data_IF_228388835773
#
_entry.id   IF_228388835773
#
_cell.length_a   1.000
_cell.length_b   1.000
_cell.length_c   1.000
_cell.angle_alpha   90.00
_cell.angle_beta   90.00
_cell.angle_gamma   90.00
#
_symmetry.space_group_name_H-M   'P 1'
#
loop_
_entity.id
_entity.type
_entity.pdbx_description
1 polymer ?
#
# COMPACT_ATOMS: atom_id res chain seq x y z
N UNK A 1 73.75 7.39 13.97
CA UNK A 1 72.51 6.73 13.40
C UNK A 1 71.04 6.68 14.99
N UNK A 2 72.19 5.92 16.35
CA UNK A 2 70.89 6.10 17.14
C UNK A 2 70.38 7.20 17.55
N UNK A 3 71.33 8.42 17.49
CA UNK A 3 70.61 10.09 17.81
C UNK A 3 69.79 10.26 17.06
N UNK A 4 69.74 10.10 15.41
CA UNK A 4 69.17 10.23 14.50
C UNK A 4 67.33 9.93 14.62
N UNK A 5 67.90 8.22 15.19
CA UNK A 5 66.46 7.61 15.23
C UNK A 5 65.45 8.22 16.86
N UNK A 6 66.74 8.64 17.94
CA UNK A 6 66.05 9.29 19.07
C UNK A 6 65.30 10.66 18.16
N UNK A 7 65.97 11.13 17.43
CA UNK A 7 64.91 12.58 17.45
C UNK A 7 64.00 12.53 16.69
N UNK A 8 63.94 11.25 15.53
CA UNK A 8 62.83 11.12 14.38
C UNK A 8 61.46 10.28 15.22
N UNK A 9 62.26 9.81 16.31
CA UNK A 9 61.01 9.06 17.26
C UNK A 9 60.15 10.18 18.17
N UNK A 10 61.13 10.90 18.02
CA UNK A 10 60.46 12.23 19.37
C UNK A 10 59.62 13.13 18.49
N UNK A 11 60.00 13.53 16.87
CA UNK A 11 59.09 14.28 15.94
C UNK A 11 58.10 13.21 16.04
N UNK A 12 58.06 12.07 15.70
CA UNK A 12 56.33 11.28 15.25
C UNK A 12 55.19 11.56 17.12
N UNK A 13 56.31 11.23 18.08
CA UNK A 13 55.06 11.30 18.69
C UNK A 13 54.96 12.28 19.57
N UNK A 14 55.60 13.30 19.35
CA UNK A 14 55.44 14.47 20.39
C UNK A 14 55.23 15.99 19.04
N UNK A 15 55.66 15.71 17.87
CA UNK A 15 55.80 16.65 17.19
C UNK A 15 56.98 17.78 16.81
N UNK A 16 57.33 19.07 16.54
CA UNK A 16 58.20 19.43 16.01
C UNK A 16 59.00 20.12 17.14
N UNK A 17 58.36 20.65 18.32
CA UNK A 17 59.29 21.37 19.50
C UNK A 17 60.09 20.20 20.46
N UNK A 18 59.52 19.11 20.66
CA UNK A 18 60.42 17.85 21.72
C UNK A 18 61.01 17.99 21.07
N UNK A 19 61.10 17.45 19.54
CA UNK A 19 62.07 16.67 18.46
C UNK A 19 63.65 17.76 18.02
N UNK A 20 63.35 19.03 18.38
CA UNK A 20 64.14 20.39 18.29
C UNK A 20 64.90 20.55 19.84
N UNK A 21 64.48 20.40 20.53
CA UNK A 21 65.49 19.96 21.70
C UNK A 21 65.89 18.84 21.70
N UNK A 22 65.43 17.78 21.69
CA UNK A 22 66.26 16.42 21.58
C UNK A 22 66.89 16.50 20.35
N UNK A 23 67.34 17.33 19.08
CA UNK A 23 68.16 17.44 18.38
C UNK A 23 69.49 18.36 19.10
N UNK A 24 69.07 19.30 19.51
CA UNK A 24 70.25 20.41 20.46
C UNK A 24 70.72 19.68 21.57
N UNK A 25 70.06 18.62 22.10
CA UNK A 25 71.09 18.23 22.91
C UNK A 25 71.38 16.47 22.72
N UNK A 26 70.84 15.68 21.18
CA UNK A 26 71.62 15.31 21.19
C UNK A 26 72.96 15.28 20.11
N UNK A 27 72.98 16.58 19.86
CA UNK A 27 74.56 17.27 19.02
C UNK A 27 75.06 17.64 20.66
N UNK A 28 74.95 18.00 21.54
CA UNK A 28 75.68 18.78 22.49
C UNK A 28 76.55 17.52 23.08
N UNK A 29 75.68 16.09 23.32
CA UNK A 29 76.05 14.53 23.90
C UNK A 29 76.42 14.28 23.07
N UNK A 30 77.22 14.48 21.27
CA UNK A 30 77.93 13.86 20.18
C UNK A 30 78.94 14.70 20.47
N UNK A 31 79.41 16.17 20.77
CA UNK A 31 80.24 16.98 20.68
C UNK A 31 80.83 16.67 21.78
N UNK A 32 80.61 16.35 23.44
CA UNK A 32 81.01 16.23 24.44
C UNK A 32 81.65 14.78 24.07
N UNK A 33 80.79 13.60 24.00
CA UNK A 33 81.44 11.85 24.16
C UNK A 33 82.34 11.63 22.81
N UNK A 34 82.18 12.34 21.65
CA UNK A 34 82.99 11.46 20.76
C UNK A 34 83.53 12.36 19.69
N UNK A 35 83.64 13.79 19.70
CA UNK A 35 84.72 14.49 18.69
C UNK A 35 85.85 14.93 20.00
N UNK A 36 87.02 14.65 19.40
CA UNK A 36 88.36 15.09 20.06
C UNK A 36 88.56 16.97 20.25
N UNK A 37 89.02 17.51 21.18
CA UNK A 37 89.25 16.96 22.41
C UNK A 37 87.68 16.45 23.19
N UNK A 38 88.08 15.49 23.62
CA UNK A 38 86.86 14.51 24.39
C UNK A 38 86.80 15.69 25.57
N UNK A 39 85.35 15.58 26.03
CA UNK A 39 85.12 16.12 27.58
C UNK A 39 85.54 18.13 27.65
N UNK A 40 85.39 18.45 26.23
CA UNK A 40 85.32 19.67 26.16
C UNK A 40 84.34 20.58 24.80
N UNK A 41 84.07 21.20 25.19
CA UNK A 41 82.80 22.25 24.56
C UNK A 41 83.86 23.03 22.96
N UNK A 42 84.88 22.43 22.66
CA UNK A 42 85.57 22.71 21.38
C UNK A 42 85.14 22.35 19.57
N UNK A 43 85.04 23.61 18.90
CA UNK A 43 84.63 22.47 17.92
C UNK A 43 85.90 23.49 16.67
N UNK A 44 87.07 22.42 16.92
CA UNK A 44 88.52 22.98 16.61
C UNK A 44 88.45 22.36 15.14
N UNK A 45 87.65 21.52 14.32
CA UNK A 45 88.34 21.10 12.83
C UNK A 45 86.95 22.04 12.26
N UNK A 46 87.35 22.60 10.97
CA UNK A 46 86.04 22.90 10.10
C UNK A 46 85.06 21.93 9.23
N UNK A 47 85.93 20.97 9.67
CA UNK A 47 84.57 19.50 9.30
C UNK A 47 83.61 19.33 9.48
N UNK A 48 83.15 19.71 11.25
CA UNK A 48 82.33 19.29 12.40
C UNK A 48 81.10 20.07 12.06
N UNK A 49 81.09 21.32 11.69
CA UNK A 49 80.16 22.10 11.68
C UNK A 49 79.43 21.95 10.25
N UNK A 50 79.41 21.37 9.07
CA UNK A 50 79.00 20.56 8.16
C UNK A 50 77.85 19.65 8.58
N UNK A 51 78.34 18.66 9.56
CA UNK A 51 77.29 17.61 10.03
C UNK A 51 76.31 18.61 11.13
N UNK A 52 76.56 19.43 11.49
CA UNK A 52 76.03 20.09 12.71
C UNK A 52 74.94 21.02 11.96
N UNK A 53 74.88 21.52 10.99
CA UNK A 53 73.98 22.31 9.90
C UNK A 53 73.11 21.15 9.54
N UNK A 54 74.07 20.32 8.46
CA UNK A 54 72.81 18.87 7.90
C UNK A 54 71.42 18.30 9.04
N UNK A 55 71.93 18.17 9.96
CA UNK A 55 71.85 17.99 11.57
C UNK A 55 70.34 18.62 11.60
N UNK A 56 71.07 19.84 11.65
CA UNK A 56 69.94 20.64 12.69
C UNK A 56 68.84 20.88 11.10
N UNK A 57 69.07 21.16 10.01
CA UNK A 57 68.16 21.21 9.14
C UNK A 57 67.63 19.78 8.79
N UNK A 58 67.89 18.75 9.53
CA UNK A 58 66.80 17.84 8.87
C UNK A 58 66.07 17.54 9.86
N UNK A 59 66.36 17.86 11.37
CA UNK A 59 65.42 17.97 11.90
C UNK A 59 64.15 18.61 12.26
N UNK A 60 64.36 19.87 11.57
CA UNK A 60 63.78 21.10 10.95
C UNK A 60 62.67 20.05 10.01
N UNK A 61 63.28 20.08 9.02
CA UNK A 61 62.93 19.03 8.01
C UNK A 61 61.51 18.23 8.61
N UNK A 62 62.13 17.82 9.15
CA UNK A 62 61.36 16.54 9.66
C UNK A 62 59.96 16.68 10.94
N UNK A 63 60.67 17.97 11.39
CA UNK A 63 59.65 18.46 12.29
C UNK A 63 58.19 19.23 11.55
N UNK A 64 58.75 20.00 10.43
CA UNK A 64 57.81 20.85 9.81
C UNK A 64 56.55 19.56 9.27
N UNK A 65 57.70 18.44 8.46
CA UNK A 65 57.01 17.57 7.71
C UNK A 65 55.90 16.70 8.37
N UNK A 66 56.23 16.61 10.16
CA UNK A 66 55.17 15.93 10.91
C UNK A 66 54.28 16.93 11.46
N UNK A 67 54.74 17.78 11.59
CA UNK A 67 53.81 18.87 12.14
C UNK A 67 52.61 18.95 11.00
N UNK A 68 52.67 19.51 9.94
CA UNK A 68 51.56 19.22 8.45
C UNK A 68 51.01 18.17 8.38
N UNK A 69 51.78 16.99 8.59
CA UNK A 69 50.79 15.95 8.08
C UNK A 69 50.37 15.30 8.99
N UNK A 70 50.80 15.75 10.73
CA UNK A 70 49.45 15.97 11.72
C UNK A 70 48.22 16.73 11.52
N UNK A 71 48.54 18.28 11.34
CA UNK A 71 47.56 19.18 10.74
C UNK A 71 46.48 18.68 10.00
N UNK A 72 46.96 17.72 8.62
CA UNK A 72 46.18 17.62 7.87
C UNK A 72 45.14 16.66 8.04
N UNK A 73 45.66 15.66 8.78
CA UNK A 73 45.08 14.56 9.50
C UNK A 73 44.00 14.80 10.64
N UNK A 74 44.07 15.87 11.28
CA UNK A 74 43.28 16.61 12.22
C UNK A 74 42.50 17.38 11.45
N UNK A 75 42.48 17.96 10.47
CA UNK A 75 41.45 18.95 9.72
C UNK A 75 40.81 17.59 8.83
N UNK A 76 41.32 16.56 8.14
CA UNK A 76 40.72 15.52 7.85
C UNK A 76 39.38 14.98 8.28
N UNK A 77 39.90 14.37 9.48
CA UNK A 77 38.70 14.29 10.75
C UNK A 77 37.70 14.88 11.05
N UNK A 78 38.26 16.40 11.68
CA UNK A 78 37.34 16.73 11.36
C UNK A 78 36.12 17.20 9.81
N UNK A 79 36.88 17.42 9.07
CA UNK A 79 35.56 17.44 8.14
C UNK A 79 34.86 15.87 7.76
N UNK A 80 35.36 14.98 8.03
CA UNK A 80 34.88 13.74 8.33
C UNK A 80 33.67 13.43 9.47
N UNK A 81 33.77 14.03 10.63
CA UNK A 81 32.63 14.23 11.42
C UNK A 81 31.88 14.89 10.99
N UNK A 82 32.15 15.98 10.41
CA UNK A 82 30.99 16.93 9.85
C UNK A 82 30.05 16.67 8.93
N UNK A 83 31.04 15.87 7.94
CA UNK A 83 30.23 15.54 6.68
C UNK A 83 29.38 14.04 7.57
N UNK A 84 29.41 13.40 8.25
CA UNK A 84 28.71 12.14 8.71
C UNK A 84 28.10 12.90 9.88
N UNK A 85 27.98 13.34 10.63
CA UNK A 85 26.45 14.66 11.09
C UNK A 85 26.08 15.25 10.04
N UNK A 86 26.58 16.13 9.06
CA UNK A 86 25.45 16.09 8.04
C UNK A 86 24.47 15.25 7.72
N UNK A 87 25.28 14.18 6.78
CA UNK A 87 24.59 13.12 6.24
C UNK A 87 23.54 12.42 7.76
N UNK A 88 23.67 12.45 8.39
CA UNK A 88 23.13 11.89 9.65
C UNK A 88 21.57 12.87 9.39
N UNK A 89 21.62 14.04 9.58
CA UNK A 89 21.07 14.78 9.65
C UNK A 89 19.94 15.09 8.62
N UNK A 90 20.34 14.77 7.84
CA UNK A 90 19.80 14.82 5.90
C UNK A 90 18.94 13.25 5.88
N UNK A 91 19.54 12.40 6.46
CA UNK A 91 18.56 11.31 6.64
C UNK A 91 17.51 11.10 7.69
N UNK A 92 17.90 12.03 8.69
CA UNK A 92 16.78 11.81 9.78
C UNK A 92 15.88 12.59 8.84
N UNK A 93 16.04 13.87 8.49
CA UNK A 93 15.03 14.79 7.96
C UNK A 93 14.48 14.43 6.77
N UNK A 94 14.61 13.63 6.10
CA UNK A 94 14.40 12.67 4.47
C UNK A 94 12.90 11.55 5.43
N UNK A 95 13.64 10.54 6.41
CA UNK A 95 12.75 9.73 6.75
C UNK A 95 11.62 10.62 7.47
N UNK A 96 11.69 11.64 8.26
CA UNK A 96 10.50 12.77 8.78
C UNK A 96 9.74 13.06 7.87
N UNK A 97 10.28 13.45 6.80
CA UNK A 97 9.20 13.68 5.97
C UNK A 97 8.86 13.28 5.37
N UNK A 98 9.44 11.65 4.74
CA UNK A 98 8.41 10.44 3.93
C UNK A 98 7.51 10.18 5.43
N UNK A 99 7.72 9.80 6.52
CA UNK A 99 6.93 9.19 6.90
C UNK A 99 5.79 10.60 6.78
N UNK A 100 5.87 11.79 7.73
CA UNK A 100 4.38 12.71 7.59
C UNK A 100 4.34 12.87 6.11
N UNK A 101 5.10 12.70 4.95
CA UNK A 101 4.11 12.65 3.53
C UNK A 101 2.88 11.50 3.70
N UNK A 102 3.48 10.65 3.93
CA UNK A 102 2.19 9.38 3.89
C UNK A 102 1.91 9.33 4.88
N UNK A 103 1.85 9.36 5.99
CA UNK A 103 0.58 10.23 6.83
C UNK A 103 -0.29 11.13 6.60
N UNK A 104 0.34 12.28 6.22
CA UNK A 104 -0.88 13.21 5.39
C UNK A 104 -2.01 12.56 3.96
N UNK A 105 -1.09 11.85 3.37
CA UNK A 105 -2.07 11.24 2.44
C UNK A 105 -2.56 10.40 2.78
N UNK A 106 -2.60 9.62 3.98
CA UNK A 106 -3.51 8.97 4.70
C UNK A 106 -4.85 9.74 4.94
N UNK A 107 -4.32 10.50 5.70
CA UNK A 107 -5.50 11.69 6.42
C UNK A 107 -5.95 12.75 4.75
N UNK A 108 -5.46 13.10 4.38
CA UNK A 108 -5.76 12.99 2.40
C UNK A 108 -7.44 12.33 2.04
N UNK A 109 -6.92 11.13 2.02
CA UNK A 109 -7.35 10.05 1.66
C UNK A 109 -8.75 9.76 2.18
N UNK A 110 -8.10 9.42 3.79
CA UNK A 110 -9.33 9.50 4.94
C UNK A 110 -10.79 10.33 4.73
N UNK A 111 -10.03 11.57 4.59
CA UNK A 111 -11.27 12.84 4.35
C UNK A 111 -12.05 12.98 3.12
N UNK A 112 -11.55 12.75 2.02
CA UNK A 112 -11.91 12.62 1.15
C UNK A 112 -12.95 11.11 0.59
N UNK A 113 -12.47 10.26 1.54
CA UNK A 113 -13.45 9.02 1.82
C UNK A 113 -14.78 9.29 2.54
N UNK A 114 -14.70 10.09 3.86
CA UNK A 114 -15.48 10.49 4.88
C UNK A 114 -16.52 11.81 3.48
N UNK A 115 -15.78 12.36 2.89
CA UNK A 115 -16.60 13.50 1.89
C UNK A 115 -17.31 12.18 1.35
N UNK A 116 -17.06 11.59 0.36
CA UNK A 116 -17.49 10.55 -0.71
C UNK A 116 -19.12 9.76 0.41
N UNK A 117 -18.58 9.29 1.16
CA UNK A 117 -19.46 8.28 2.18
C UNK A 117 -20.89 9.32 2.70
N UNK A 118 -20.61 10.69 2.73
CA UNK A 118 -21.03 11.44 3.45
C UNK A 118 -22.60 12.09 1.99
N UNK A 119 -21.80 12.14 0.91
CA UNK A 119 -22.86 12.34 -0.38
C UNK A 119 -23.11 11.81 -0.57
N UNK A 120 -23.33 10.53 -0.44
CA UNK A 120 -23.52 9.31 -0.99
C UNK A 120 -24.64 8.74 0.20
N UNK A 121 -24.41 8.48 1.32
CA UNK A 121 -25.79 9.18 2.09
C UNK A 121 -26.76 10.51 2.17
N UNK A 122 -26.21 11.15 1.75
CA UNK A 122 -27.22 12.13 1.45
C UNK A 122 -28.27 11.76 0.16
N UNK A 123 -27.80 11.55 -0.74
CA UNK A 123 -28.62 11.05 -1.80
C UNK A 123 -30.15 9.98 -1.44
N UNK A 124 -29.92 9.11 -0.93
CA UNK A 124 -31.21 8.30 -0.38
C UNK A 124 -31.99 9.52 0.68
N UNK A 125 -31.37 9.65 1.73
CA UNK A 125 -32.30 10.84 2.76
C UNK A 125 -32.72 12.10 2.13
N UNK A 126 -32.65 12.41 0.96
CA UNK A 126 -32.99 13.44 0.23
C UNK A 126 -34.33 12.94 -0.71
N UNK A 127 -33.88 11.51 -1.12
CA UNK A 127 -35.09 11.24 -1.71
C UNK A 127 -36.28 10.15 -0.03
N UNK A 128 -35.87 9.70 0.57
CA UNK A 128 -37.04 9.36 1.42
C UNK A 128 -37.55 10.50 2.07
N UNK A 129 -36.71 11.82 2.68
CA UNK A 129 -37.35 13.14 2.89
C UNK A 129 -38.28 13.88 2.13
N UNK A 130 -38.33 14.06 0.89
CA UNK A 130 -39.03 14.84 -0.27
C UNK A 130 -39.77 13.73 -0.44
N UNK A 131 -40.00 12.20 -0.05
CA UNK A 131 -41.05 11.26 -0.26
C UNK A 131 -42.24 11.58 0.99
N UNK A 132 -41.56 11.63 2.12
CA UNK A 132 -42.38 11.59 3.43
C UNK A 132 -43.02 13.21 3.39
N UNK A 133 -42.09 13.99 3.31
CA UNK A 133 -42.77 15.72 2.78
C UNK A 133 -43.92 15.73 2.19
N UNK A 134 -44.29 14.99 0.91
CA UNK A 134 -44.92 14.84 -0.03
C UNK A 134 -46.13 14.13 0.56
N UNK A 135 -46.04 13.03 1.31
CA UNK A 135 -46.57 12.50 1.50
C UNK A 135 -47.85 13.28 3.08
N UNK A 136 -46.78 13.60 3.45
CA UNK A 136 -47.42 14.81 5.25
C UNK A 136 -48.22 15.96 4.49
N UNK A 137 -47.66 16.78 3.56
CA UNK A 137 -48.47 17.73 2.74
C UNK A 137 -49.77 17.40 2.52
N UNK A 138 -49.66 16.24 1.93
CA UNK A 138 -51.18 16.08 1.64
C UNK A 138 -52.26 15.32 2.11
N UNK A 139 -51.53 14.47 3.44
CA UNK A 139 -52.41 14.42 4.47
C UNK A 139 -52.99 16.02 5.67
N UNK A 140 -52.36 16.75 5.73
CA UNK A 140 -52.57 17.85 6.07
C UNK A 140 -53.47 18.83 5.96
N UNK A 141 -53.56 19.25 4.13
CA UNK A 141 -54.59 19.43 3.14
C UNK A 141 -56.09 19.10 3.80
N UNK A 142 -56.92 18.96 4.64
CA UNK A 142 -58.03 18.26 5.31
C UNK A 142 -59.03 19.54 4.52
N UNK A 143 -58.94 20.56 4.04
CA UNK A 143 -59.71 21.27 2.94
C UNK A 143 -60.09 21.32 1.91
N UNK A 144 -61.27 20.34 1.52
CA UNK A 144 -62.12 20.51 0.73
C UNK A 144 -62.20 20.37 -0.67
N UNK A 145 -60.52 20.70 -1.54
CA UNK A 145 -60.25 20.85 -2.97
C UNK A 145 -59.29 19.96 -3.40
N UNK A 146 -59.41 19.18 -4.00
CA UNK A 146 -59.11 18.07 -5.47
C UNK A 146 -57.14 18.35 -5.41
N UNK A 147 -56.78 18.51 -3.91
CA UNK A 147 -54.89 18.03 -3.83
C UNK A 147 -54.82 17.21 -2.91
N UNK A 148 -55.81 15.74 -2.77
CA UNK A 148 -55.40 14.27 -1.84
C UNK A 148 -54.61 13.56 -3.24
N UNK A 149 -53.13 13.30 -2.95
CA UNK A 149 -52.39 12.14 -3.15
C UNK A 149 -53.36 11.10 -3.81
N UNK A 150 -53.21 9.95 -4.78
CA UNK A 150 -54.26 9.01 -4.77
C UNK A 150 -53.70 8.31 -4.59
N UNK A 151 -54.29 7.09 -4.06
CA UNK A 151 -53.84 6.24 -3.67
C UNK A 151 -52.73 5.03 -4.10
N UNK A 152 -52.40 5.29 -5.78
CA UNK A 152 -51.88 5.09 -6.37
C UNK A 152 -50.16 5.63 -5.97
N UNK A 153 -50.37 7.36 -5.76
CA UNK A 153 -49.13 7.87 -5.38
C UNK A 153 -48.83 7.83 -4.23
N UNK A 154 -49.57 7.67 -3.35
CA UNK A 154 -48.62 7.20 -2.26
C UNK A 154 -48.04 6.18 -1.83
N UNK A 155 -48.61 5.09 -2.84
CA UNK A 155 -47.91 3.60 -2.91
C UNK A 155 -46.40 3.24 -2.78
N UNK A 156 -46.68 4.69 -4.23
CA UNK A 156 -45.38 5.04 -5.38
C UNK A 156 -44.57 5.53 -4.59
N UNK A 157 -44.74 6.50 -3.49
CA UNK A 157 -43.60 7.55 -2.36
C UNK A 157 -43.46 6.20 -1.13
N UNK A 158 -44.55 5.55 -0.88
CA UNK A 158 -43.78 4.56 0.00
C UNK A 158 -42.88 3.39 -0.19
N UNK A 159 -43.10 2.96 -1.81
CA UNK A 159 -42.27 2.27 -2.21
C UNK A 159 -41.04 2.73 -2.23
N UNK A 160 -40.43 4.23 -2.66
CA UNK A 160 -39.48 4.67 -3.18
C UNK A 160 -38.67 4.85 -1.28
N UNK A 161 -39.57 5.10 -0.43
CA UNK A 161 -39.25 5.16 1.22
C UNK A 161 -38.74 3.68 1.20
N UNK A 162 -38.85 2.96 0.95
CA UNK A 162 -38.58 1.70 1.24
C UNK A 162 -37.10 1.28 0.30
N UNK A 163 -37.19 1.22 -0.96
CA UNK A 163 -35.77 0.86 -1.84
C UNK A 163 -34.97 2.07 -1.24
N UNK A 164 -35.09 3.05 -0.97
CA UNK A 164 -34.24 4.09 -0.29
C UNK A 164 -33.53 3.36 0.93
N UNK A 165 -34.80 3.06 1.91
CA UNK A 165 -34.19 2.67 3.23
C UNK A 165 -33.17 0.84 2.94
N UNK A 166 -33.91 0.18 2.22
CA UNK A 166 -32.99 -0.89 1.66
C UNK A 166 -31.66 -0.94 1.16
N UNK A 167 -31.96 -0.02 0.03
CA UNK A 167 -30.00 1.10 -0.40
C UNK A 167 -29.70 1.37 0.85
N UNK A 168 -30.02 2.12 1.85
CA UNK A 168 -29.08 2.89 3.13
C UNK A 168 -28.50 1.14 3.93
N UNK A 169 -29.28 0.19 4.38
CA UNK A 169 -29.24 -0.65 4.95
C UNK A 169 -28.02 -1.43 4.69
N UNK A 170 -28.30 -1.65 3.38
CA UNK A 170 -27.24 -2.77 2.09
C UNK A 170 -25.63 -1.56 2.41
N UNK A 171 -25.60 -0.56 2.44
CA UNK A 171 -24.41 -0.42 2.59
C UNK A 171 -23.78 0.08 3.55
N UNK A 172 -24.93 0.19 4.76
CA UNK A 172 -24.05 0.28 6.48
C UNK A 172 -23.67 -1.39 6.48
N UNK A 173 -23.93 -2.56 5.76
CA UNK A 173 -23.46 -3.77 5.70
C UNK A 173 -22.20 -3.70 5.13
N UNK A 174 -22.41 -2.91 4.21
CA UNK A 174 -20.66 -3.18 2.60
C UNK A 174 -19.58 -2.21 3.63
N UNK A 175 -20.18 -1.04 4.32
CA UNK A 175 -19.44 -0.33 5.41
C UNK A 175 -18.77 -1.52 6.31
N UNK A 176 -19.81 -2.22 7.05
CA UNK A 176 -19.05 -3.09 8.49
C UNK A 176 -18.19 -4.30 7.68
N UNK A 177 -18.56 -5.15 6.39
CA UNK A 177 -17.57 -5.67 5.99
C UNK A 177 -16.38 -5.29 5.36
N UNK A 178 -15.94 -4.12 4.94
CA UNK A 178 -14.81 -3.46 4.76
C UNK A 178 -14.11 -3.15 6.08
N UNK A 179 -14.73 -2.58 6.81
CA UNK A 179 -13.80 -2.37 8.24
C UNK A 179 -13.19 -3.37 9.14
N UNK A 180 -14.08 -4.70 8.97
CA UNK A 180 -13.80 -6.06 9.31
C UNK A 180 -12.59 -6.41 8.07
N UNK A 181 -12.65 -5.87 6.99
CA UNK A 181 -11.76 -6.73 6.22
C UNK A 181 -10.07 -5.82 6.11
N UNK A 182 -10.39 -4.73 6.71
CA UNK A 182 -9.59 -3.16 6.87
C UNK A 182 -8.79 -3.84 8.01
N UNK A 183 -9.47 -4.51 9.32
CA UNK A 183 -8.99 -4.86 10.93
C UNK A 183 -8.74 -6.53 10.48
N UNK A 184 -8.61 -7.09 9.25
CA UNK A 184 -8.31 -8.77 10.02
C UNK A 184 -9.08 -9.46 10.43
N UNK A 185 -10.23 -8.72 10.85
CA UNK A 185 -11.03 -9.69 12.18
C UNK A 185 -12.64 -10.21 10.84
N UNK A 186 -12.57 -10.55 9.77
CA UNK A 186 -13.15 -11.57 8.90
C UNK A 186 -13.54 -12.60 9.53
N UNK A 187 -14.32 -12.85 10.11
CA UNK A 187 -14.36 -14.42 10.95
C UNK A 187 -15.34 -15.12 9.85
N UNK A 188 -14.38 -15.96 9.19
CA UNK A 188 -15.28 -16.98 8.53
C UNK A 188 -15.90 -18.28 8.74
N UNK A 189 -16.81 -18.20 8.93
CA UNK A 189 -17.91 -19.82 9.01
C UNK A 189 -17.98 -20.96 7.90
N UNK A 190 -16.35 -21.47 7.86
CA UNK A 190 -16.26 -22.00 6.67
C UNK A 190 -16.73 -23.62 6.65
N UNK A 191 -17.81 -23.84 5.78
CA UNK A 191 -19.17 -25.46 5.75
C UNK A 191 -19.08 -26.09 4.18
N UNK A 192 -18.50 -26.99 4.28
CA UNK A 192 -18.85 -27.84 2.81
C UNK A 192 -20.28 -27.28 2.71
N UNK A 193 -20.38 -26.73 1.38
CA UNK A 193 -21.90 -26.57 0.53
C UNK A 193 -21.57 -26.32 -0.75
N UNK A 194 -22.41 -27.06 -1.64
CA UNK A 194 -22.81 -26.92 -3.02
C UNK A 194 -22.49 -25.74 -3.49
N UNK A 195 -21.97 -25.24 -4.87
CA UNK A 195 -22.08 -24.35 -5.32
C UNK A 195 -23.51 -24.23 -5.97
N UNK A 196 -24.32 -24.95 -6.11
CA UNK A 196 -25.55 -24.58 -6.51
C UNK A 196 -26.66 -23.64 -5.36
N UNK A 197 -26.19 -24.40 -4.40
CA UNK A 197 -27.29 -23.86 -3.44
C UNK A 197 -26.89 -22.20 -3.13
N UNK A 198 -25.49 -21.89 -2.93
CA UNK A 198 -25.18 -20.80 -3.21
C UNK A 198 -25.47 -20.41 -4.00
N UNK A 199 -25.01 -20.34 -5.27
CA UNK A 199 -25.67 -19.70 -6.39
C UNK A 199 -27.35 -19.22 -6.12
N UNK A 200 -28.32 -20.32 -5.85
CA UNK A 200 -29.35 -19.98 -5.99
C UNK A 200 -29.99 -19.23 -4.45
N UNK A 201 -29.36 -19.22 -3.57
CA UNK A 201 -29.15 -17.71 -2.33
C UNK A 201 -29.01 -16.66 -2.84
N UNK A 202 -28.09 -16.53 -3.63
CA UNK A 202 -27.67 -14.94 -4.08
C UNK A 202 -28.63 -14.82 -5.23
N UNK A 203 -28.80 -15.61 -6.39
CA UNK A 203 -30.31 -15.54 -7.06
C UNK A 203 -31.27 -15.13 -6.62
N UNK A 204 -32.15 -15.57 -5.94
CA UNK A 204 -33.09 -15.56 -4.95
C UNK A 204 -33.32 -13.93 -4.45
N UNK A 205 -31.83 -13.75 -3.42
CA UNK A 205 -31.67 -12.56 -2.83
C UNK A 205 -31.74 -11.12 -4.21
N UNK A 206 -31.22 -11.41 -5.04
CA UNK A 206 -31.14 -10.53 -6.32
C UNK A 206 -32.36 -10.80 -7.19
N UNK A 207 -33.64 -11.27 -6.78
CA UNK A 207 -35.04 -11.22 -7.68
C UNK A 207 -35.58 -9.61 -8.14
N UNK A 208 -35.32 -8.79 -6.81
CA UNK A 208 -35.92 -7.54 -6.94
C UNK A 208 -35.05 -6.83 -8.71
N UNK A 209 -34.05 -6.76 -7.81
CA UNK A 209 -32.70 -5.72 -8.78
C UNK A 209 -32.70 -6.16 -10.02
N UNK A 210 -33.10 -7.62 -10.36
CA UNK A 210 -32.73 -8.25 -11.90
C UNK A 210 -34.65 -8.44 -12.38
N UNK A 211 -35.47 -8.01 -11.90
CA UNK A 211 -36.89 -8.22 -12.70
C UNK A 211 -37.03 -8.42 -13.86
N UNK A 212 -35.95 -7.18 -14.55
CA UNK A 212 -35.81 -7.36 -16.16
C UNK A 212 -34.89 -7.78 -16.90
N UNK A 213 -34.10 -9.08 -16.75
CA UNK A 213 -33.18 -9.78 -17.22
C UNK A 213 -33.43 -11.05 -17.05
N UNK A 214 -32.89 -12.29 -18.16
CA UNK A 214 -32.81 -13.50 -18.20
C UNK A 214 -31.33 -13.93 -17.32
N UNK A 215 -31.69 -14.72 -16.55
CA UNK A 215 -30.51 -15.48 -15.64
C UNK A 215 -30.46 -16.70 -16.37
N UNK A 216 -29.29 -17.56 -16.53
CA UNK A 216 -28.91 -18.95 -17.41
C UNK A 216 -27.81 -19.09 -15.87
N UNK A 217 -27.99 -20.23 -15.55
CA UNK A 217 -26.88 -20.55 -14.17
C UNK A 217 -26.48 -21.72 -14.95
N UNK A 218 -25.45 -22.39 -15.04
CA UNK A 218 -24.79 -23.40 -15.78
C UNK A 218 -23.85 -24.16 -14.37
N UNK A 219 -24.26 -25.02 -13.94
CA UNK A 219 -23.17 -25.53 -12.64
C UNK A 219 -22.81 -26.79 -13.21
N UNK A 220 -21.41 -27.26 -13.53
CA UNK A 220 -20.73 -28.44 -14.23
C UNK A 220 -20.89 -29.74 -13.29
N UNK A 221 -21.66 -30.62 -13.87
CA UNK A 221 -21.91 -31.57 -13.42
C UNK A 221 -21.14 -32.18 -12.58
N UNK A 222 -21.43 -32.81 -11.10
CA UNK A 222 -20.48 -33.62 -10.14
C UNK A 222 -19.56 -32.54 -9.67
N UNK A 223 -19.31 -31.36 -9.23
CA UNK A 223 -18.94 -30.48 -8.79
C UNK A 223 -18.66 -30.78 -7.34
N UNK A 224 -17.56 -30.94 -6.45
CA UNK A 224 -16.93 -30.97 -5.36
C UNK A 224 -17.78 -29.56 -4.05
N UNK A 225 -18.11 -30.34 -3.26
CA UNK A 225 -18.81 -29.28 -2.21
C UNK A 225 -17.85 -28.02 -2.55
N UNK A 226 -18.09 -26.86 -1.68
CA UNK A 226 -17.10 -25.37 -1.68
C UNK A 226 -17.06 -25.53 -0.19
N UNK A 227 -15.79 -25.20 0.34
CA UNK A 227 -15.56 -25.25 1.43
C UNK A 227 -15.34 -23.58 2.19
N UNK A 228 -16.39 -23.11 2.13
CA UNK A 228 -16.60 -21.32 2.23
C UNK A 228 -17.76 -21.37 3.13
N UNK A 229 -17.19 -19.89 3.62
CA UNK A 229 -18.75 -19.31 4.62
C UNK A 229 -19.72 -19.04 3.40
N UNK A 230 -20.68 -19.80 3.21
CA UNK A 230 -21.94 -19.17 2.23
C UNK A 230 -22.33 -18.42 2.81
N UNK A 231 -23.02 -17.81 3.63
CA UNK A 231 -22.80 -16.35 3.59
C UNK A 231 -22.44 -15.15 2.65
N UNK A 232 -21.15 -15.76 3.45
CA UNK A 232 -20.18 -14.77 2.21
C UNK A 232 -19.97 -14.52 1.14
N UNK A 233 -19.75 -16.02 0.33
CA UNK A 233 -19.66 -15.98 -0.73
C UNK A 233 -21.25 -15.97 -1.88
N UNK A 234 -21.94 -16.48 -0.85
CA UNK A 234 -23.42 -15.72 -2.00
C UNK A 234 -23.90 -14.09 -1.82
N UNK A 235 -23.32 -13.57 -0.92
CA UNK A 235 -22.55 -12.12 -0.86
C UNK A 235 -21.93 -11.85 -1.87
N UNK A 236 -21.12 -12.29 -2.40
CA UNK A 236 -20.10 -12.25 -3.75
C UNK A 236 -20.67 -12.30 -4.88
N UNK A 237 -21.37 -13.18 -4.93
CA UNK A 237 -22.60 -13.63 -5.70
C UNK A 237 -23.39 -12.51 -6.45
N UNK A 238 -23.97 -11.90 -5.36
CA UNK A 238 -24.90 -11.08 -5.28
C UNK A 238 -24.65 -10.02 -5.31
N UNK A 239 -23.23 -9.39 -5.22
CA UNK A 239 -22.43 -7.80 -5.75
C UNK A 239 -22.60 -7.86 -6.96
N UNK A 240 -21.68 -9.38 -7.43
CA UNK A 240 -21.85 -9.44 -9.10
C UNK A 240 -22.93 -9.41 -9.80
N UNK A 241 -24.18 -9.79 -9.05
CA UNK A 241 -25.37 -9.85 -9.70
C UNK A 241 -26.22 -8.40 -10.74
N UNK A 242 -25.69 -7.81 -9.31
CA UNK A 242 -26.15 -6.57 -9.11
C UNK A 242 -25.52 -5.58 -10.53
N UNK A 243 -24.05 -5.35 -10.15
CA UNK A 243 -23.02 -4.69 -11.38
C UNK A 243 -23.60 -5.66 -12.18
N UNK A 244 -23.35 -6.31 -12.17
CA UNK A 244 -23.80 -7.00 -14.31
C UNK A 244 -25.30 -6.49 -14.31
N UNK A 245 -26.21 -6.99 -13.91
CA UNK A 245 -27.39 -5.93 -13.78
C UNK A 245 -27.63 -4.45 -14.36
N UNK A 246 -26.62 -3.67 -13.48
CA UNK A 246 -26.22 -1.96 -13.61
C UNK A 246 -25.82 -1.71 -14.82
N UNK A 247 -24.34 -1.96 -15.31
CA UNK A 247 -23.71 -2.29 -16.40
C UNK A 247 -24.63 -2.93 -17.60
N UNK A 248 -25.93 -3.70 -17.83
CA UNK A 248 -26.04 -4.08 -18.88
C UNK A 248 -27.67 -3.63 -19.21
N UNK A 249 -27.96 -3.80 -20.30
CA UNK A 249 -29.34 -3.15 -21.06
C UNK A 249 -30.53 -4.03 -20.27
N UNK A 250 -31.56 -3.92 -20.30
CA UNK A 250 -32.87 -4.48 -19.69
C UNK A 250 -32.61 -5.55 -20.82
N UNK A 251 -33.80 -6.49 -20.53
CA UNK A 251 -33.87 -7.63 -21.39
C UNK A 251 -32.74 -8.71 -21.65
N UNK A 252 -31.14 -7.77 -21.44
CA UNK A 252 -30.24 -8.55 -21.52
C UNK A 252 -29.85 -9.97 -20.78
N UNK A 253 -29.04 -11.00 -21.29
CA UNK A 253 -28.44 -12.07 -20.27
C UNK A 253 -27.73 -12.32 -19.73
N UNK A 254 -27.48 -12.71 -18.42
CA UNK A 254 -26.68 -12.52 -17.57
C UNK A 254 -26.19 -14.20 -17.27
N UNK A 255 -24.73 -14.42 -17.05
CA UNK A 255 -24.84 -15.86 -17.36
C UNK A 255 -23.96 -16.06 -16.04
N UNK A 256 -24.32 -17.31 -14.89
CA UNK A 256 -23.52 -18.00 -13.75
C UNK A 256 -23.00 -19.07 -14.59
N UNK A 257 -21.55 -19.02 -14.66
CA UNK A 257 -20.84 -20.62 -14.62
C UNK A 257 -19.93 -20.98 -13.40
N UNK A 258 -20.04 -22.06 -12.91
CA UNK A 258 -19.35 -23.08 -11.81
C UNK A 258 -18.70 -24.13 -12.54
N UNK A 259 -17.00 -24.33 -12.79
CA UNK A 259 -16.65 -25.45 -13.20
C UNK A 259 -15.33 -25.27 -12.11
N UNK A 260 -14.96 -26.73 -12.11
CA UNK A 260 -13.73 -26.97 -11.45
C UNK A 260 -12.74 -26.59 -12.36
N UNK A 261 -11.66 -26.35 -11.84
CA UNK A 261 -10.17 -25.91 -12.28
C UNK A 261 -9.15 -26.47 -11.98
N UNK A 262 -8.79 -26.75 -10.99
CA UNK A 262 -8.16 -27.47 -10.09
C UNK A 262 -8.43 -28.54 -9.47
N UNK A 263 -7.90 -29.53 -8.84
CA UNK A 263 -8.04 -30.70 -7.83
C UNK A 263 -8.45 -29.97 -6.44
N UNK A 264 -8.70 -28.74 -5.75
CA UNK A 264 -9.15 -27.94 -5.04
C UNK A 264 -9.67 -26.73 -4.92
N UNK A 265 -9.59 -26.30 -6.42
CA UNK A 265 -10.48 -25.01 -6.53
C UNK A 265 -11.73 -25.36 -7.51
N UNK A 266 -12.83 -24.55 -7.02
CA UNK A 266 -13.40 -24.15 -8.29
C UNK A 266 -13.59 -22.58 -8.39
N UNK A 267 -13.68 -22.30 -10.22
CA UNK A 267 -13.89 -20.90 -10.81
C UNK A 267 -15.75 -21.01 -10.89
N UNK A 268 -16.14 -19.29 -10.39
CA UNK A 268 -16.99 -19.19 -10.39
C UNK A 268 -17.30 -17.91 -11.59
N UNK A 269 -17.94 -17.68 -12.11
CA UNK A 269 -17.86 -16.68 -13.27
C UNK A 269 -19.25 -16.17 -13.59
N UNK A 270 -19.53 -14.55 -13.09
CA UNK A 270 -20.46 -13.85 -13.64
C UNK A 270 -20.31 -12.82 -15.04
N UNK A 271 -21.12 -13.12 -15.93
CA UNK A 271 -21.04 -12.59 -17.51
C UNK A 271 -22.39 -11.59 -17.43
N UNK A 272 -22.25 -10.71 -18.34
CA UNK A 272 -23.25 -10.01 -19.09
C UNK A 272 -22.83 -9.20 -19.84
N UNK A 273 -23.61 -9.25 -21.11
CA UNK A 273 -23.59 -8.48 -21.88
C UNK A 273 -23.50 -6.75 -22.11
N UNK A 274 -22.81 -6.19 -21.34
CA UNK A 274 -22.70 -4.92 -21.23
C UNK A 274 -21.59 -4.36 -21.88
N UNK A 275 -21.00 -3.12 -21.84
CA UNK A 275 -19.83 -2.69 -22.50
C UNK A 275 -18.78 -3.31 -22.04
N UNK A 276 -18.04 -3.43 -23.05
CA UNK A 276 -16.67 -4.39 -22.57
C UNK A 276 -15.68 -3.10 -21.66
N UNK A 277 -15.41 -3.24 -20.52
CA UNK A 277 -14.24 -2.88 -19.97
C UNK A 277 -12.67 -3.11 -20.33
N UNK A 278 -12.18 -1.87 -20.85
CA UNK A 278 -10.96 -1.63 -21.10
C UNK A 278 -9.80 -2.02 -20.61
N UNK A 279 -8.97 -2.54 -20.63
CA UNK A 279 -7.55 -3.59 -20.01
C UNK A 279 -7.39 -2.55 -18.97
N UNK A 280 -6.80 -1.21 -18.89
CA UNK A 280 -6.44 -0.61 -18.37
C UNK A 280 -7.19 -0.36 -17.08
N UNK A 281 -8.74 -0.44 -16.97
CA UNK A 281 -9.80 -0.48 -15.99
C UNK A 281 -9.54 -1.65 -15.42
N UNK A 282 -9.93 -2.79 -16.11
CA UNK A 282 -9.84 -3.89 -15.88
C UNK A 282 -9.80 -4.39 -13.91
N UNK A 283 -8.09 -4.04 -14.13
CA UNK A 283 -7.41 -3.96 -12.48
C UNK A 283 -8.18 -3.11 -11.38
N UNK A 284 -8.23 -1.67 -11.87
CA UNK A 284 -8.65 -0.53 -11.12
C UNK A 284 -9.98 -0.48 -10.65
N UNK A 285 -10.76 -1.41 -11.05
CA UNK A 285 -12.20 -1.67 -11.23
C UNK A 285 -12.33 -2.24 -9.25
N UNK A 286 -11.58 -3.40 -8.45
CA UNK A 286 -11.08 -3.65 -7.65
C UNK A 286 -10.63 -2.33 -6.70
N UNK A 287 -10.00 -1.53 -6.67
CA UNK A 287 -9.52 -0.88 -5.96
C UNK A 287 -11.22 0.26 -5.53
N UNK A 288 -10.69 0.57 -4.45
CA UNK A 288 -11.78 1.00 -3.32
C UNK A 288 -12.22 2.44 -4.19
N UNK A 289 -13.30 2.64 -3.52
CA UNK A 289 -14.39 4.09 -3.99
C UNK A 289 -13.55 4.30 -5.72
N UNK A 290 -13.66 3.52 -6.66
CA UNK A 290 -12.89 3.66 -7.84
C UNK A 290 -14.67 3.66 -8.99
N UNK A 291 -14.44 4.70 -9.45
CA UNK A 291 -15.43 4.81 -10.93
C UNK A 291 -15.37 4.86 -11.99
N UNK A 292 -15.77 4.71 -12.80
CA UNK A 292 -15.69 4.62 -14.09
C UNK A 292 -15.49 6.16 -14.76
N UNK A 293 -14.56 6.54 -15.76
CA UNK A 293 -14.75 8.07 -16.06
C UNK A 293 -16.00 8.54 -16.60
N UNK A 294 -17.16 8.02 -17.06
CA UNK A 294 -18.31 7.91 -17.78
C UNK A 294 -19.46 7.84 -17.08
N UNK A 295 -18.98 7.71 -15.10
CA UNK A 295 -19.78 7.30 -14.43
C UNK A 295 -20.62 8.65 -13.31
N UNK A 296 -19.55 9.45 -13.69
CA UNK A 296 -19.99 10.92 -12.89
C UNK A 296 -21.39 11.20 -13.49
N UNK A 297 -22.40 10.68 -13.25
CA UNK A 297 -24.08 11.13 -12.79
C UNK A 297 -24.67 10.47 -13.33
N UNK A 298 -24.66 9.22 -13.50
CA UNK A 298 -26.49 8.72 -13.90
C UNK A 298 -26.63 6.80 -13.26
N UNK A 299 -25.48 6.55 -12.41
CA UNK A 299 -25.56 5.06 -11.95
C UNK A 299 -24.91 4.91 -11.01
N UNK A 300 -26.31 4.75 -10.01
CA UNK A 300 -25.85 4.94 -8.79
C UNK A 300 -24.90 3.93 -7.98
N UNK A 301 -24.17 3.94 -6.95
CA UNK A 301 -23.84 2.85 -6.15
C UNK A 301 -21.93 3.56 -5.71
N UNK A 302 -21.46 2.89 -4.55
CA UNK A 302 -20.54 3.91 -3.72
C UNK A 302 -19.07 3.19 -3.97
N UNK A 303 -19.08 2.42 -5.38
CA UNK A 303 -17.45 2.01 -5.37
C UNK A 303 -16.91 1.16 -4.85
N UNK A 304 -17.75 0.54 -3.86
CA UNK A 304 -17.25 -0.40 -2.74
C UNK A 304 -17.80 -2.12 -2.79
N UNK A 305 -19.07 -2.43 -3.92
CA UNK A 305 -19.26 -3.52 -4.07
C UNK A 305 -17.64 -4.37 -4.37
N UNK A 306 -17.00 -4.16 -5.94
CA UNK A 306 -15.87 -4.68 -6.34
C UNK A 306 -14.61 -5.10 -5.42
N UNK A 307 -14.10 -3.96 -4.31
CA UNK A 307 -13.17 -3.98 -3.51
C UNK A 307 -13.89 -5.02 -2.20
N UNK A 308 -14.66 -4.62 -1.74
CA UNK A 308 -15.48 -6.17 -0.62
C UNK A 308 -15.31 -7.77 -1.41
N UNK A 309 -16.02 -7.50 -2.26
CA UNK A 309 -15.88 -9.14 -2.88
C UNK A 309 -14.50 -9.78 -3.40
N UNK A 310 -13.57 -8.62 -3.36
CA UNK A 310 -11.95 -9.42 -3.78
C UNK A 310 -11.49 -9.29 -2.37
N UNK A 311 -12.15 -8.72 -1.30
CA UNK A 311 -11.44 -9.01 0.46
C UNK A 311 -11.81 -10.08 0.74
N UNK A 312 -13.43 -10.61 0.55
CA UNK A 312 -14.14 -11.78 0.82
C UNK A 312 -13.59 -13.06 0.07
N UNK A 313 -13.39 -12.64 -1.23
CA UNK A 313 -12.66 -13.89 -2.15
C UNK A 313 -10.83 -14.84 -1.64
N UNK A 314 -10.47 -13.01 -1.71
CA UNK A 314 -8.93 -13.13 -0.83
C UNK A 314 -8.92 -13.87 0.33
N UNK A 315 -10.13 -13.27 1.54
CA UNK A 315 -9.86 -14.24 2.81
C UNK A 315 -10.57 -15.54 2.86
N UNK A 316 -11.05 -15.80 1.72
CA UNK A 316 -11.22 -17.52 1.13
C UNK A 316 -9.88 -17.98 0.95
N UNK A 317 -8.97 -17.72 0.64
CA UNK A 317 -7.86 -17.58 -0.05
C UNK A 317 -8.07 -17.80 -1.98
N UNK A 318 -8.80 -17.69 -2.10
CA UNK A 318 -9.44 -17.35 -3.92
C UNK A 318 -8.89 -16.06 -4.00
N UNK A 319 -9.01 -15.95 -5.77
CA UNK A 319 -8.46 -15.15 -6.29
C UNK A 319 -10.16 -14.34 -6.96
N UNK A 320 -10.32 -13.34 -7.71
CA UNK A 320 -11.18 -12.66 -8.36
C UNK A 320 -10.22 -11.91 -9.83
N UNK A 321 -10.95 -11.59 -10.62
CA UNK A 321 -10.68 -11.07 -11.54
C UNK A 321 -11.80 -11.02 -12.97
N UNK A 322 -11.34 -9.82 -13.68
CA UNK A 322 -12.29 -9.09 -14.70
C UNK A 322 -11.90 -9.43 -16.17
N UNK A 323 -12.51 -10.50 -16.43
CA UNK A 323 -12.08 -10.52 -18.10
C UNK A 323 -13.02 -9.98 -19.30
N UNK A 324 -12.77 -10.22 -20.48
CA UNK A 324 -13.52 -9.45 -21.51
C UNK A 324 -14.87 -10.50 -20.99
N UNK A 325 -16.05 -10.32 -21.41
CA UNK A 325 -17.55 -11.58 -21.76
C UNK A 325 -17.25 -12.31 -22.63
N UNK A 326 -18.64 -12.76 -22.94
CA UNK A 326 -18.33 -14.15 -23.64
C UNK A 326 -18.57 -13.55 -25.62
N UNK A 327 -17.33 -14.26 -26.23
CA UNK A 327 -17.44 -13.58 -27.68
C UNK A 327 -16.80 -12.03 -27.31
N UNK A 328 -15.97 -11.55 -25.95
CA UNK A 328 -15.36 -10.13 -26.48
C UNK A 328 -16.10 -8.70 -26.59
N UNK A 329 -17.45 -9.56 -26.38
CA UNK A 329 -18.28 -8.62 -26.19
C UNK A 329 -18.61 -8.55 -24.34
N UNK A 330 -19.27 -6.99 -23.81
CA UNK A 330 -19.57 -7.61 -22.21
C UNK A 330 -18.25 -7.59 -21.40
N UNK A 331 -18.89 -8.19 -20.07
CA UNK A 331 -17.71 -8.04 -18.73
C UNK A 331 -18.15 -9.44 -18.20
N UNK A 332 -16.94 -10.26 -17.54
CA UNK A 332 -17.07 -11.38 -17.18
C UNK A 332 -16.40 -10.67 -15.71
N UNK A 333 -17.12 -11.15 -14.60
CA UNK A 333 -16.29 -11.14 -13.67
C UNK A 333 -16.29 -13.00 -12.99
N UNK A 334 -14.55 -12.99 -12.46
CA UNK A 334 -14.48 -14.31 -12.18
C UNK A 334 -13.72 -14.33 -11.07
N UNK A 335 -14.18 -15.63 -10.03
CA UNK A 335 -13.56 -15.64 -8.76
C UNK A 335 -12.98 -17.16 -8.57
N UNK A 336 -12.09 -17.36 -8.26
CA UNK A 336 -11.63 -18.82 -7.39
C UNK A 336 -12.41 -18.98 -6.17
N UNK A 337 -12.47 -20.29 -5.32
CA UNK A 337 -12.95 -20.26 -4.09
C UNK A 337 -12.15 -21.97 -3.91
N UNK A 338 -12.11 -22.32 -2.52
CA UNK A 338 -11.30 -23.17 -2.58
C UNK A 338 -13.01 -24.61 -2.38
N UNK A 339 -12.70 -26.27 -2.88
CA UNK A 339 -13.13 -26.80 -2.60
C UNK A 339 -12.91 -28.16 -2.07
N UNK A 340 -13.73 -28.67 -1.61
CA UNK A 340 -13.34 -30.26 -0.88
C UNK A 340 -12.45 -31.21 -1.95
N UNK A 341 -11.53 -31.82 -1.42
CA UNK A 341 -10.73 -32.68 -2.15
C UNK A 341 -11.70 -33.40 -3.47
N UNK A 342 -11.64 -33.37 -4.62
CA UNK A 342 -12.44 -34.04 -5.31
C UNK A 342 -11.94 -35.68 -5.86
N UNK A 343 -12.48 -36.40 -5.23
CA UNK A 343 -12.47 -37.87 -5.89
C UNK A 343 -11.68 -37.67 -7.28
N UNK A 344 -12.17 -36.63 -8.63
CA UNK A 344 -11.60 -36.65 -9.42
C UNK A 344 -10.47 -36.01 -9.38
N UNK A 345 -9.57 -35.46 -8.55
CA UNK A 345 -8.05 -35.36 -8.95
C UNK A 345 -7.59 -36.11 -10.05
N UNK A 346 -7.64 -37.51 -10.68
CA UNK A 346 -6.98 -38.01 -11.11
C UNK A 346 -7.35 -38.36 -12.90
N UNK A 347 -8.24 -37.17 -13.41
CA UNK A 347 -8.60 -37.12 -14.33
C UNK A 347 -7.86 -35.58 -15.28
N UNK A 348 -7.20 -35.16 -14.11
CA UNK A 348 -7.03 -33.27 -14.40
C UNK A 348 -5.47 -33.83 -14.68
N UNK A 349 -4.78 -34.55 -14.82
CA UNK A 349 -3.46 -34.67 -14.81
C UNK A 349 -2.86 -35.95 -16.19
N UNK A 350 -4.00 -36.10 -16.94
CA UNK A 350 -3.38 -36.88 -18.33
C UNK A 350 -3.48 -35.90 -19.38
#
# INVERSE_FOLDING_TARGET
MVLVLVVTVSAIAWGSGPALITALLSVFCFNYFFIPPIHTFTIAEPQNWIAFVVFVATAVAVGQLSSRARNRAEEAEARRIEIERLYRQLTEAFDRASEAETLRRSEQLKTALLDAVTHDLRTPLTSIKASVTTLLTAMGNNDGADSSLSAEGSRELLDVINEESDSLNHFVEEMMTLAQLEGGQLLLRRSEMPAQDIINIAVDRAATPLRERIINVSVANKLPPLVVDGASISGVIYELLVNAAKYSAPDSMIHINAQQISANEVEIAVENEGAALPVAVRQRVFEKFYRGPKEQGEKQGFGLGLSIARGVVEAHGGRIRMDAGPRGAGTAVRFTVPCAPGANADALTS
#
